data_IF_958904086317
#
_entry.id   IF_958904086317
#
_cell.length_a   1.000
_cell.length_b   1.000
_cell.length_c   1.000
_cell.angle_alpha   90.00
_cell.angle_beta   90.00
_cell.angle_gamma   90.00
#
_symmetry.space_group_name_H-M   'P 1'
#
loop_
_entity.id
_entity.type
_entity.pdbx_description
1 polymer ?
#
# COMPACT_ATOMS: atom_id res chain seq x y z
N UNK A 1 -34.78 -46.43 22.69
CA UNK A 1 -34.47 -45.22 22.20
C UNK A 1 -34.97 -43.66 22.91
N UNK A 2 -33.43 -43.56 22.98
CA UNK A 2 -33.77 -41.57 23.89
C UNK A 2 -33.59 -40.58 23.05
N UNK A 3 -34.52 -39.56 23.22
CA UNK A 3 -34.29 -38.58 22.47
C UNK A 3 -34.71 -37.90 23.15
N UNK A 4 -34.12 -36.99 24.43
CA UNK A 4 -34.25 -35.39 24.68
C UNK A 4 -33.39 -34.57 24.07
N UNK A 5 -33.90 -33.65 23.34
CA UNK A 5 -33.52 -32.28 22.64
C UNK A 5 -33.05 -31.23 24.18
N UNK A 6 -31.70 -30.72 23.67
CA UNK A 6 -31.34 -29.62 24.76
C UNK A 6 -30.17 -28.96 23.80
N UNK A 7 -30.82 -28.20 22.78
CA UNK A 7 -30.64 -26.62 23.27
C UNK A 7 -30.06 -26.08 23.53
N UNK A 8 -28.98 -25.20 23.04
CA UNK A 8 -28.46 -24.11 22.79
C UNK A 8 -27.31 -23.81 24.20
N UNK A 9 -26.27 -23.27 24.07
CA UNK A 9 -25.90 -22.04 23.76
C UNK A 9 -24.27 -22.39 23.45
N UNK A 10 -23.82 -21.60 21.94
CA UNK A 10 -22.21 -21.33 21.50
C UNK A 10 -22.36 -19.94 22.09
N UNK A 11 -22.10 -19.66 23.32
CA UNK A 11 -21.49 -18.13 23.82
C UNK A 11 -20.20 -18.61 23.49
N UNK A 12 -19.17 -17.13 22.53
CA UNK A 12 -17.91 -16.36 22.89
C UNK A 12 -17.34 -15.80 21.64
N UNK A 13 -17.85 -14.11 21.23
CA UNK A 13 -17.42 -13.50 20.66
C UNK A 13 -15.66 -13.84 21.22
N UNK A 14 -15.04 -14.24 19.95
CA UNK A 14 -13.81 -13.64 20.13
C UNK A 14 -13.21 -12.68 19.01
N UNK A 15 -13.67 -11.79 19.27
CA UNK A 15 -13.32 -10.08 18.46
C UNK A 15 -11.50 -10.16 18.88
N UNK A 16 -10.65 -11.06 18.22
CA UNK A 16 -9.55 -10.82 18.04
C UNK A 16 -9.55 -9.82 17.14
N UNK A 17 -9.00 -8.52 18.34
CA UNK A 17 -8.36 -7.68 17.28
C UNK A 17 -6.94 -7.42 17.52
N UNK A 18 -6.51 -8.04 16.49
CA UNK A 18 -5.16 -8.43 15.98
C UNK A 18 -4.40 -6.93 15.90
N UNK A 19 -4.33 -6.32 16.55
CA UNK A 19 -3.63 -5.01 16.16
C UNK A 19 -2.78 -5.39 15.12
N UNK A 20 -2.92 -4.86 13.86
CA UNK A 20 -1.79 -4.90 13.19
C UNK A 20 -0.69 -4.20 13.48
N UNK A 21 0.24 -4.53 14.23
CA UNK A 21 1.91 -4.44 14.26
C UNK A 21 2.29 -3.64 13.24
N UNK A 22 1.90 -2.45 12.84
CA UNK A 22 2.59 -1.78 11.60
C UNK A 22 3.94 -1.44 11.32
N UNK A 23 4.17 -3.08 11.03
CA UNK A 23 5.78 -3.18 10.21
C UNK A 23 5.79 -1.88 8.95
N UNK A 24 5.75 -0.61 9.21
CA UNK A 24 6.38 0.59 8.42
C UNK A 24 7.77 0.17 7.77
N UNK A 25 7.64 -0.29 6.42
CA UNK A 25 9.02 -0.54 6.02
C UNK A 25 9.98 0.09 5.68
N UNK A 26 10.93 -0.16 7.01
CA UNK A 26 12.28 0.63 6.65
C UNK A 26 13.31 0.61 5.34
N UNK A 27 12.64 0.55 4.40
CA UNK A 27 13.01 0.98 3.24
C UNK A 27 14.02 2.35 3.27
N UNK A 28 15.42 2.29 2.99
CA UNK A 28 16.12 3.51 2.96
C UNK A 28 15.63 4.79 2.51
N UNK A 29 15.06 5.38 2.99
CA UNK A 29 14.76 7.32 2.48
C UNK A 29 15.25 7.67 1.64
N UNK A 30 15.69 7.22 0.76
CA UNK A 30 16.60 7.67 -0.47
C UNK A 30 15.69 7.20 -2.03
N UNK A 31 15.49 8.01 -2.77
CA UNK A 31 14.44 7.95 -4.01
C UNK A 31 14.27 6.64 -4.82
N UNK A 32 13.60 6.06 -4.31
CA UNK A 32 13.43 4.92 -5.11
C UNK A 32 12.77 4.86 -5.87
N UNK A 33 13.20 4.02 -7.00
CA UNK A 33 12.34 4.04 -8.37
C UNK A 33 10.97 3.62 -8.20
N UNK A 34 9.60 4.24 -8.24
CA UNK A 34 8.05 3.95 -7.96
C UNK A 34 7.43 3.76 -9.25
N UNK A 35 8.07 4.39 -9.95
CA UNK A 35 7.53 4.16 -11.48
C UNK A 35 8.43 4.29 -12.84
N UNK A 36 7.85 4.25 -13.80
CA UNK A 36 8.08 4.38 -15.35
C UNK A 36 6.89 4.68 -16.25
N UNK A 37 7.19 6.14 -16.99
CA UNK A 37 5.76 7.00 -17.31
C UNK A 37 6.61 7.14 -18.94
N UNK A 38 5.60 7.16 -19.70
CA UNK A 38 5.73 7.63 -21.27
C UNK A 38 5.71 9.34 -21.42
N UNK A 39 4.88 9.47 -20.74
CA UNK A 39 4.70 11.55 -20.45
C UNK A 39 4.75 11.74 -19.38
N UNK A 40 5.48 12.87 -18.71
CA UNK A 40 5.77 13.63 -17.87
C UNK A 40 4.03 13.91 -17.13
N UNK A 41 3.44 14.45 -17.57
CA UNK A 41 2.10 14.84 -17.08
C UNK A 41 1.77 13.18 -16.12
N UNK A 42 1.97 12.06 -16.97
CA UNK A 42 1.41 10.86 -16.32
C UNK A 42 2.26 10.60 -15.02
N UNK A 43 3.34 10.70 -15.00
CA UNK A 43 4.50 10.78 -14.00
C UNK A 43 4.15 11.79 -13.11
N UNK A 44 3.51 12.67 -13.08
CA UNK A 44 3.58 13.64 -12.04
C UNK A 44 1.96 13.55 -11.28
N UNK A 45 1.05 13.10 -12.25
CA UNK A 45 -0.32 12.88 -11.98
C UNK A 45 -0.23 11.21 -10.80
N UNK A 46 0.61 10.26 -11.15
CA UNK A 46 1.29 9.33 -10.46
C UNK A 46 1.88 9.76 -8.87
N UNK A 47 3.00 10.57 -9.05
CA UNK A 47 3.91 11.36 -8.11
C UNK A 47 2.77 11.74 -6.86
N UNK A 48 2.08 12.85 -7.38
CA UNK A 48 0.89 13.82 -6.46
C UNK A 48 -0.28 12.94 -6.18
N UNK A 49 -0.60 11.42 -6.87
CA UNK A 49 -1.58 10.87 -6.27
C UNK A 49 -0.76 9.67 -5.11
N UNK A 50 0.29 9.58 -5.07
CA UNK A 50 1.30 8.84 -4.06
C UNK A 50 1.01 10.01 -2.93
N UNK A 51 1.68 10.59 -2.60
CA UNK A 51 1.51 11.56 -1.83
C UNK A 51 0.21 12.00 -1.35
N UNK A 52 -1.13 11.91 -1.99
CA UNK A 52 -2.30 11.89 -1.19
C UNK A 52 -2.45 10.81 -0.69
N UNK A 53 -1.98 9.61 -1.09
CA UNK A 53 -2.05 8.35 -0.40
C UNK A 53 -1.00 7.87 0.53
N UNK A 54 -0.16 8.96 0.51
CA UNK A 54 1.28 8.64 2.09
C UNK A 54 1.60 7.43 1.67
N UNK A 55 2.49 7.34 0.41
CA UNK A 55 2.88 6.53 -0.19
C UNK A 55 4.85 6.67 -0.05
N UNK A 56 4.76 8.31 -0.60
CA UNK A 56 5.62 8.66 -0.10
C UNK A 56 5.77 9.96 -0.20
N UNK A 57 6.87 10.57 0.18
CA UNK A 57 6.50 12.37 1.07
C UNK A 57 7.08 13.35 0.23
N UNK A 58 8.27 12.93 -0.66
CA UNK A 58 8.25 13.75 -1.83
C UNK A 58 8.31 12.95 -3.11
N UNK A 59 8.72 13.28 -4.46
CA UNK A 59 9.27 12.48 -5.75
C UNK A 59 9.59 13.68 -6.82
N UNK A 60 10.11 12.91 -7.31
CA UNK A 60 10.73 13.52 -8.58
C UNK A 60 10.62 12.87 -10.11
N UNK A 61 10.45 13.57 -11.54
CA UNK A 61 10.28 12.96 -12.40
C UNK A 61 11.24 12.95 -13.55
N UNK A 62 12.40 12.01 -13.50
CA UNK A 62 13.78 12.36 -14.67
C UNK A 62 13.41 11.82 -15.66
N UNK A 63 13.78 12.25 -16.90
CA UNK A 63 13.87 11.86 -18.03
C UNK A 63 15.29 11.44 -18.25
N UNK A 64 14.37 9.46 -18.77
CA UNK A 64 15.74 9.39 -19.66
C UNK A 64 15.72 8.79 -20.85
N UNK A 65 17.06 9.70 -21.13
CA UNK A 65 16.89 9.74 -22.72
C UNK A 65 17.63 8.15 -23.64
N UNK A 66 17.69 7.45 -22.73
CA UNK A 66 18.40 6.10 -23.41
C UNK A 66 17.10 5.10 -23.32
N UNK A 67 15.86 5.23 -22.85
CA UNK A 67 14.78 4.52 -22.56
C UNK A 67 13.56 5.54 -23.05
N UNK A 68 13.72 6.72 -23.47
CA UNK A 68 12.62 7.77 -23.70
C UNK A 68 11.52 7.70 -22.91
N UNK A 69 11.91 7.62 -21.29
CA UNK A 69 10.75 7.35 -20.09
C UNK A 69 11.21 8.28 -19.23
N UNK A 70 9.96 8.75 -18.80
CA UNK A 70 10.13 9.45 -17.41
C UNK A 70 10.08 8.44 -15.99
N UNK A 71 11.25 8.36 -15.48
CA UNK A 71 11.41 7.86 -14.16
C UNK A 71 11.03 8.63 -13.06
N UNK A 72 10.33 7.63 -12.07
CA UNK A 72 9.28 8.18 -10.77
C UNK A 72 10.24 8.28 -9.69
N UNK A 73 11.41 8.87 -9.10
CA UNK A 73 12.20 8.45 -8.07
C UNK A 73 11.16 8.88 -6.44
N UNK A 74 11.02 8.56 -5.49
CA UNK A 74 10.05 8.66 -4.33
C UNK A 74 11.05 7.74 -3.31
#
# INVERSE_FOLDING_TARGET
>A
MRKARAVLVTAVMALGVSLTVGATPAQAEGERLAGVFRDYSECQRIGNHGIAQGWWDDFSCEWEGRYRYYFLYA
#
